data_IF_447206311068
#
_entry.id   IF_447206311068
#
_cell.length_a   1.000
_cell.length_b   1.000
_cell.length_c   1.000
_cell.angle_alpha   90.00
_cell.angle_beta   90.00
_cell.angle_gamma   90.00
#
_symmetry.space_group_name_H-M   'P 1'
#
loop_
_entity.id
_entity.type
_entity.pdbx_description
1 polymer ?
#
# COMPACT_ATOMS: atom_id res chain seq x y z
N UNK A 1 31.17 -49.79 -39.14
CA UNK A 1 32.23 -49.23 -37.82
C UNK A 1 32.35 -47.41 -37.90
N UNK A 2 32.48 -46.83 -37.27
CA UNK A 2 32.92 -45.88 -37.16
C UNK A 2 31.91 -44.54 -38.06
N UNK A 3 31.72 -43.19 -37.15
CA UNK A 3 31.87 -42.23 -35.89
C UNK A 3 30.16 -41.88 -35.99
N UNK A 4 29.30 -41.33 -34.55
CA UNK A 4 30.03 -40.71 -33.49
C UNK A 4 29.49 -39.13 -34.31
N UNK A 5 28.47 -38.76 -33.55
CA UNK A 5 27.91 -37.17 -34.02
C UNK A 5 26.51 -36.90 -33.18
N UNK A 6 27.21 -37.26 -31.65
CA UNK A 6 26.05 -36.92 -30.42
C UNK A 6 25.82 -35.51 -30.44
N UNK A 7 24.86 -34.94 -30.86
CA UNK A 7 24.32 -33.22 -30.79
C UNK A 7 24.48 -33.00 -29.29
N UNK A 8 25.55 -32.41 -29.28
CA UNK A 8 25.17 -31.67 -27.54
C UNK A 8 24.13 -30.88 -27.81
N UNK A 9 22.77 -31.16 -27.31
CA UNK A 9 22.00 -30.30 -26.32
C UNK A 9 22.19 -29.50 -25.15
N UNK A 10 23.17 -28.56 -25.94
CA UNK A 10 23.09 -27.36 -24.58
C UNK A 10 21.90 -26.78 -24.14
N UNK A 11 21.41 -27.42 -23.14
CA UNK A 11 20.30 -26.92 -22.61
C UNK A 11 20.61 -25.62 -21.57
N UNK A 12 20.86 -24.43 -21.97
CA UNK A 12 20.84 -23.28 -21.48
C UNK A 12 19.73 -23.25 -20.31
N UNK A 13 20.17 -23.92 -18.79
CA UNK A 13 19.63 -23.38 -17.51
C UNK A 13 19.65 -21.78 -17.63
N UNK A 14 18.71 -21.20 -18.34
CA UNK A 14 18.81 -19.87 -17.63
C UNK A 14 17.80 -20.29 -16.40
N UNK A 15 18.43 -20.24 -15.49
CA UNK A 15 17.47 -20.02 -14.45
C UNK A 15 17.21 -18.67 -13.47
N UNK A 16 15.76 -18.79 -14.20
CA UNK A 16 15.45 -17.18 -14.23
C UNK A 16 15.43 -17.05 -12.11
N UNK A 17 16.10 -16.46 -11.78
CA UNK A 17 16.27 -15.90 -10.69
C UNK A 17 15.06 -15.15 -10.49
N UNK A 18 13.48 -15.79 -10.40
CA UNK A 18 12.53 -14.78 -9.62
C UNK A 18 13.17 -15.09 -8.16
N UNK A 19 13.47 -13.62 -7.92
CA UNK A 19 14.04 -13.40 -6.94
C UNK A 19 12.26 -12.74 -5.99
N UNK A 20 11.70 -13.07 -5.18
CA UNK A 20 11.09 -12.88 -4.23
C UNK A 20 11.04 -11.71 -3.49
N UNK A 21 10.73 -10.81 -3.75
CA UNK A 21 10.93 -9.39 -3.44
C UNK A 21 10.50 -9.19 -1.91
N UNK A 22 11.34 -9.81 -1.08
CA UNK A 22 10.87 -9.30 0.30
C UNK A 22 11.93 -8.12 0.91
N UNK A 23 11.53 -6.68 1.12
CA UNK A 23 12.55 -5.66 1.51
C UNK A 23 12.18 -5.81 3.05
N UNK A 24 13.67 -5.19 3.05
CA UNK A 24 13.78 -4.86 5.02
C UNK A 24 12.69 -3.78 5.23
N UNK A 25 12.59 -3.53 6.68
CA UNK A 25 11.77 -2.89 6.95
C UNK A 25 12.07 -0.81 6.23
N UNK A 26 13.27 -0.66 5.98
CA UNK A 26 13.55 0.31 5.98
C UNK A 26 13.57 0.48 4.18
N UNK A 27 13.83 -0.70 3.34
CA UNK A 27 13.26 -0.43 1.59
C UNK A 27 11.88 -0.56 1.88
N UNK A 28 11.72 -0.98 2.21
CA UNK A 28 9.79 -1.34 2.58
C UNK A 28 8.95 0.03 2.29
N UNK A 29 9.42 0.84 3.80
CA UNK A 29 9.24 2.48 3.78
C UNK A 29 9.87 3.39 2.57
N UNK A 30 10.73 3.00 2.53
CA UNK A 30 11.01 4.09 1.47
C UNK A 30 10.27 3.73 -0.28
N UNK A 31 10.01 2.46 -0.44
CA UNK A 31 9.43 2.24 -1.83
C UNK A 31 7.60 2.84 -1.09
N UNK A 32 7.38 3.01 -0.15
CA UNK A 32 6.01 3.51 0.38
C UNK A 32 6.06 5.26 0.37
N UNK A 33 6.71 5.61 0.28
CA UNK A 33 7.18 7.05 -0.42
C UNK A 33 6.43 7.28 -1.82
N UNK A 34 6.81 6.65 -2.61
CA UNK A 34 5.81 6.65 -3.97
C UNK A 34 4.37 6.89 -3.87
N UNK A 35 3.52 6.63 -2.67
CA UNK A 35 1.92 7.42 -2.12
C UNK A 35 2.51 8.91 -2.37
N UNK A 36 3.57 9.54 -2.35
CA UNK A 36 3.02 11.21 -2.21
C UNK A 36 2.65 11.50 -3.10
N UNK A 37 1.93 12.52 -2.80
CA UNK A 37 0.87 13.35 -4.05
C UNK A 37 -0.51 13.27 -3.41
N UNK A 38 -1.46 13.96 -4.24
CA UNK A 38 -2.69 14.11 -4.09
C UNK A 38 -3.84 12.76 -4.95
N UNK A 39 -4.51 11.80 -4.23
CA UNK A 39 -4.86 10.82 -4.84
C UNK A 39 -6.66 11.10 -5.00
N UNK A 40 -7.50 11.31 -5.88
CA UNK A 40 -9.00 11.03 -6.27
C UNK A 40 -9.49 10.17 -6.94
N UNK A 41 -10.36 9.65 -5.87
CA UNK A 41 -11.19 8.51 -6.25
C UNK A 41 -12.46 8.51 -7.67
N UNK A 42 -11.93 7.05 -8.22
CA UNK A 42 -12.53 7.13 -9.86
C UNK A 42 -14.28 6.91 -9.93
N UNK A 43 -14.73 6.44 -8.51
CA UNK A 43 -16.00 5.27 -8.07
C UNK A 43 -16.90 6.94 -7.97
N UNK A 44 -18.06 6.31 -7.62
CA UNK A 44 -19.26 7.16 -7.57
C UNK A 44 -19.27 7.63 -5.84
N UNK A 45 -18.42 6.98 -4.76
CA UNK A 45 -18.39 7.96 -3.63
C UNK A 45 -16.97 8.48 -4.02
N UNK A 46 -17.26 9.61 -3.55
CA UNK A 46 -15.81 10.58 -3.73
C UNK A 46 -15.17 10.59 -2.77
N UNK A 47 -13.68 10.02 -2.28
CA UNK A 47 -12.96 9.98 -0.71
C UNK A 47 -11.55 10.26 -1.72
N UNK A 48 -11.15 11.11 -1.46
CA UNK A 48 -9.55 11.53 -1.62
C UNK A 48 -8.47 11.03 -0.90
N UNK A 49 -7.44 11.26 -0.62
CA UNK A 49 -6.23 11.21 0.25
C UNK A 49 -5.33 11.81 -0.44
N UNK A 50 -4.28 12.65 0.77
CA UNK A 50 -3.32 13.61 0.26
C UNK A 50 -1.85 12.58 1.07
N UNK A 51 -0.78 12.76 0.56
CA UNK A 51 0.41 11.82 1.26
C UNK A 51 1.56 12.59 1.10
N UNK A 52 2.69 12.63 2.09
CA UNK A 52 3.42 13.61 2.38
C UNK A 52 4.31 13.07 2.96
N UNK A 53 5.77 13.09 2.41
CA UNK A 53 7.09 12.67 2.99
C UNK A 53 7.30 13.29 4.22
N UNK A 54 7.74 13.52 5.23
CA UNK A 54 7.97 14.31 6.69
C UNK A 54 9.96 14.18 6.34
N UNK A 55 9.67 12.78 6.38
CA UNK A 55 11.26 12.31 7.05
C UNK A 55 11.44 11.24 6.65
N UNK A 56 12.90 10.36 6.52
CA UNK A 56 12.90 9.03 6.16
C UNK A 56 12.70 7.68 7.17
N UNK A 57 11.32 8.20 8.34
CA UNK A 57 10.69 7.21 8.70
C UNK A 57 9.50 7.95 9.19
N UNK A 58 8.97 8.86 8.61
CA UNK A 58 7.51 9.19 8.68
C UNK A 58 6.92 10.37 7.37
N UNK A 59 5.51 9.34 7.14
CA UNK A 59 4.71 10.38 6.28
C UNK A 59 3.46 10.57 6.62
N UNK A 60 2.82 11.73 6.30
CA UNK A 60 1.41 12.23 7.21
C UNK A 60 0.88 12.33 6.29
N UNK A 61 -0.58 11.59 6.29
CA UNK A 61 -1.59 11.92 5.28
C UNK A 61 -3.17 12.42 6.05
N UNK A 62 -4.07 12.73 4.56
CA UNK A 62 -5.82 12.78 5.17
C UNK A 62 -6.25 11.86 3.94
N UNK A 63 -7.37 11.12 4.70
CA UNK A 63 -8.32 10.89 3.64
C UNK A 63 -9.42 11.77 4.00
N UNK A 64 -10.00 12.03 2.91
CA UNK A 64 -11.92 12.71 3.09
C UNK A 64 -12.39 12.93 2.02
N UNK A 65 -13.60 12.69 2.18
CA UNK A 65 -14.45 12.74 1.24
C UNK A 65 -15.72 14.05 1.03
N UNK A 66 -16.10 14.45 -0.01
CA UNK A 66 -16.64 15.42 -0.27
C UNK A 66 -18.20 15.22 -0.76
N UNK A 67 -18.90 16.71 -0.06
CA UNK A 67 -20.56 16.44 -1.11
C UNK A 67 -20.67 17.59 -1.22
N UNK A 68 -20.41 17.78 -2.67
CA UNK A 68 -20.34 19.44 -3.21
C UNK A 68 -18.93 19.96 -2.85
N UNK A 69 -19.30 20.90 -1.79
CA UNK A 69 -18.07 22.05 -1.91
C UNK A 69 -17.58 21.45 0.05
N UNK A 70 -18.76 20.25 0.34
CA UNK A 70 -18.65 20.58 1.61
C UNK A 70 -18.05 19.19 2.50
N UNK A 71 -16.63 19.29 3.15
CA UNK A 71 -16.51 17.87 3.68
C UNK A 71 -17.20 16.65 4.59
N UNK A 72 -17.46 15.80 4.20
CA UNK A 72 -18.64 14.97 5.19
C UNK A 72 -18.02 14.38 5.70
N UNK A 73 -16.43 13.71 5.60
CA UNK A 73 -15.77 13.17 6.68
C UNK A 73 -14.38 13.23 6.04
N UNK A 74 -13.47 13.41 7.24
CA UNK A 74 -11.69 13.65 7.71
C UNK A 74 -11.22 13.08 8.44
N UNK A 75 -10.28 12.03 7.70
CA UNK A 75 -9.34 11.70 8.92
C UNK A 75 -7.80 12.31 8.82
N UNK A 76 -7.15 11.81 9.44
CA UNK A 76 -5.89 12.35 9.40
C UNK A 76 -5.12 10.66 9.80
N UNK A 77 -4.19 10.69 8.64
CA UNK A 77 -3.59 9.54 8.37
C UNK A 77 -1.76 9.64 8.75
N UNK A 78 -1.05 8.36 9.20
CA UNK A 78 0.35 8.78 9.37
C UNK A 78 0.93 7.00 8.74
N UNK A 79 1.79 6.99 8.42
CA UNK A 79 2.87 6.12 8.22
C UNK A 79 3.96 6.19 8.21
N UNK A 80 4.89 5.03 9.73
CA UNK A 80 5.73 5.41 10.27
C UNK A 80 6.37 4.43 10.27
N UNK A 81 8.04 4.64 10.64
CA UNK A 81 8.80 3.64 10.83
C UNK A 81 9.59 3.12 12.08
N UNK A 82 9.80 2.41 12.74
CA UNK A 82 10.18 2.28 14.29
C UNK A 82 10.81 1.08 14.28
N UNK A 83 12.67 1.28 14.18
CA UNK A 83 13.19 0.11 14.47
C UNK A 83 12.54 -0.79 13.36
N UNK A 84 12.91 -1.86 12.83
CA UNK A 84 12.40 -3.41 12.40
C UNK A 84 10.67 -2.79 12.07
N UNK A 85 10.34 -2.18 12.49
CA UNK A 85 8.40 -2.29 12.43
C UNK A 85 7.75 -0.87 11.64
N UNK A 86 6.52 -1.49 10.64
CA UNK A 86 6.22 -0.33 10.02
C UNK A 86 4.96 -0.27 10.39
N UNK A 87 3.99 1.40 10.67
CA UNK A 87 2.74 0.99 11.27
C UNK A 87 1.99 2.04 10.16
N UNK A 88 0.59 1.76 10.22
CA UNK A 88 -0.41 2.84 9.86
C UNK A 88 -0.84 3.27 10.86
N UNK A 89 -1.35 4.50 10.81
CA UNK A 89 -2.48 4.80 12.13
C UNK A 89 -3.42 5.81 11.18
N UNK A 90 -4.74 5.64 11.22
CA UNK A 90 -5.60 6.14 11.32
C UNK A 90 -6.33 7.38 12.25
N UNK A 91 -6.73 8.24 12.13
CA UNK A 91 -7.80 9.12 13.44
C UNK A 91 -8.91 9.55 12.68
N UNK A 92 -10.02 9.34 12.34
CA UNK A 92 -11.18 9.62 12.42
C UNK A 92 -11.65 10.76 13.01
N UNK A 93 -11.36 11.57 12.57
CA UNK A 93 -11.99 13.02 13.17
C UNK A 93 -10.79 13.40 14.54
N UNK A 94 -11.05 15.06 15.44
CA UNK A 94 -9.84 15.35 15.96
C UNK A 94 -10.03 15.16 17.07
N UNK A 95 -11.49 14.57 17.71
CA UNK A 95 -11.40 13.72 19.34
C UNK A 95 -11.44 12.35 19.15
N UNK A 96 -11.19 11.89 17.94
CA UNK A 96 -10.76 10.45 18.32
C UNK A 96 -9.16 10.19 18.58
N UNK A 97 -9.13 9.02 18.98
CA UNK A 97 -7.37 8.35 19.24
C UNK A 97 -6.86 7.76 17.55
N UNK A 98 -5.78 7.36 18.04
CA UNK A 98 -5.39 6.83 16.46
C UNK A 98 -5.50 5.44 16.98
N UNK A 99 -6.08 4.73 15.67
CA UNK A 99 -5.82 3.30 15.47
C UNK A 99 -4.80 3.01 14.79
N UNK A 100 -3.87 2.12 15.01
CA UNK A 100 -2.64 1.63 14.67
C UNK A 100 -3.26 0.40 13.53
N UNK A 101 -2.03 -0.16 12.91
CA UNK A 101 -1.96 -1.16 12.30
C UNK A 101 -0.28 -1.35 11.77
N UNK A 102 -0.32 -2.57 12.14
CA UNK A 102 0.80 -3.17 11.97
C UNK A 102 1.41 -3.51 10.24
N UNK A 103 2.63 -3.70 9.42
CA UNK A 103 2.60 -3.70 8.25
C UNK A 103 3.13 -5.31 8.54
N UNK A 104 1.98 -6.10 7.80
CA UNK A 104 2.10 -7.53 7.78
C UNK A 104 2.75 -8.14 6.51
N UNK A 105 2.53 -7.35 5.58
CA UNK A 105 3.48 -7.99 4.44
C UNK A 105 3.81 -6.63 3.26
N UNK A 106 4.80 -6.27 3.07
CA UNK A 106 5.29 -5.41 1.84
C UNK A 106 5.94 -6.16 0.38
N UNK A 107 5.32 -6.17 -0.58
CA UNK A 107 5.75 -6.35 -1.62
C UNK A 107 6.00 -5.54 -3.10
N UNK A 108 6.46 -5.98 -4.17
CA UNK A 108 6.69 -4.79 -5.23
C UNK A 108 5.19 -4.26 -5.36
N UNK A 109 5.27 -2.57 -4.67
CA UNK A 109 4.38 -1.19 -5.00
C UNK A 109 3.24 -2.23 -4.04
N UNK A 110 3.55 -2.70 -3.23
CA UNK A 110 1.78 -3.11 -2.89
C UNK A 110 2.55 -3.49 -1.33
N UNK A 111 1.83 -2.83 0.05
CA UNK A 111 1.80 -2.86 1.28
C UNK A 111 0.30 -3.58 2.17
N UNK A 112 0.36 -4.47 2.80
CA UNK A 112 -0.68 -4.44 3.38
C UNK A 112 -0.50 -4.76 5.46
N UNK A 113 -1.02 -3.68 5.77
CA UNK A 113 -1.57 -3.63 7.34
C UNK A 113 -2.86 -4.13 8.14
N UNK A 114 -2.21 -4.32 9.23
CA UNK A 114 -3.40 -5.50 10.11
C UNK A 114 -3.65 -5.01 11.17
N UNK A 115 -4.46 -4.76 11.89
CA UNK A 115 -5.12 -4.79 13.65
C UNK A 115 -6.33 -5.63 13.64
N UNK A 116 -5.81 -7.09 13.94
CA UNK A 116 -6.88 -7.93 14.39
C UNK A 116 -8.10 -7.57 15.53
N UNK A 117 -7.57 -6.73 15.87
CA UNK A 117 -8.28 -6.26 17.65
C UNK A 117 -8.94 -5.12 16.94
N UNK A 118 -9.51 -4.68 15.55
CA UNK A 118 -9.77 -3.28 15.17
C UNK A 118 -11.37 -3.99 14.76
N UNK A 119 -12.60 -3.65 14.69
CA UNK A 119 -13.67 -4.08 14.18
C UNK A 119 -14.15 -4.01 12.78
N UNK A 120 -13.63 -2.81 12.29
CA UNK A 120 -13.34 -2.21 10.38
C UNK A 120 -12.93 -1.23 10.97
N UNK A 121 -11.54 -0.73 9.79
CA UNK A 121 -10.89 -2.24 9.21
C UNK A 121 -10.17 -2.64 9.78
N UNK A 122 -9.85 -3.91 10.00
CA UNK A 122 -8.97 -4.84 10.47
C UNK A 122 -7.62 -4.93 9.29
N UNK A 123 -7.93 -4.76 8.31
CA UNK A 123 -7.16 -4.89 7.19
C UNK A 123 -6.69 -3.76 6.45
N UNK A 124 -5.61 -2.91 6.24
CA UNK A 124 -5.61 -1.93 4.87
C UNK A 124 -4.91 -2.40 4.22
N UNK A 125 -4.91 -2.58 2.80
CA UNK A 125 -3.66 -2.68 1.70
C UNK A 125 -3.91 -1.73 0.65
N UNK A 126 -2.54 -1.77 0.15
CA UNK A 126 -2.31 -0.47 -0.70
C UNK A 126 -1.78 -1.20 -1.98
N UNK A 127 -1.51 -1.06 -3.22
CA UNK A 127 -1.40 -1.58 -4.38
C UNK A 127 -1.57 -0.51 -5.50
N UNK A 128 -0.55 0.29 -5.91
CA UNK A 128 -0.22 1.46 -7.05
C UNK A 128 0.42 0.44 -8.18
N UNK A 129 -0.65 0.36 -8.60
CA UNK A 129 -0.62 -0.36 -9.97
C UNK A 129 0.18 0.18 -10.92
N UNK A 130 -0.11 1.60 -11.09
CA UNK A 130 1.04 2.41 -12.21
C UNK A 130 1.46 3.35 -10.85
N UNK A 131 2.49 4.49 -11.66
CA UNK A 131 2.51 5.12 -10.90
C UNK A 131 1.53 6.39 -10.29
N UNK A 132 0.48 6.80 -11.16
CA UNK A 132 -0.43 7.66 -11.17
C UNK A 132 -2.10 6.71 -10.92
N UNK A 133 -1.92 5.69 -10.96
CA UNK A 133 -3.33 4.61 -10.39
C UNK A 133 -3.03 3.83 -8.83
N UNK A 134 -3.58 4.23 -8.18
CA UNK A 134 -3.44 3.85 -6.69
C UNK A 134 -4.79 2.94 -6.87
N UNK A 135 -5.21 1.89 -5.82
CA UNK A 135 -5.97 1.05 -5.46
C UNK A 135 -5.97 0.54 -3.78
N UNK A 136 -6.81 1.21 -3.16
CA UNK A 136 -6.70 0.60 -1.76
C UNK A 136 -7.69 -0.21 -1.57
N UNK A 137 -7.79 -1.30 -0.52
CA UNK A 137 -8.63 -2.33 -0.31
C UNK A 137 -8.35 -1.97 1.15
N UNK A 138 -9.81 -2.21 2.09
CA UNK A 138 -9.96 -1.89 3.46
C UNK A 138 -10.86 -3.42 3.67
N UNK A 139 -10.98 -4.00 4.75
CA UNK A 139 -11.63 -5.61 4.92
C UNK A 139 -11.63 -5.67 6.61
N UNK A 140 -12.84 -6.08 7.04
CA UNK A 140 -12.32 -6.53 8.41
C UNK A 140 -11.71 -7.92 8.25
N UNK A 141 -11.05 -8.29 9.76
CA UNK A 141 -9.78 -9.11 9.59
C UNK A 141 -10.68 -11.14 9.21
N UNK A 142 -11.91 -11.15 9.10
CA UNK A 142 -12.39 -12.26 8.16
C UNK A 142 -12.50 -11.68 6.92
N UNK A 143 -11.93 -10.70 6.28
CA UNK A 143 -12.23 -10.84 4.82
C UNK A 143 -13.64 -10.71 4.12
N UNK A 144 -14.67 -10.64 5.07
CA UNK A 144 -16.11 -10.99 4.45
C UNK A 144 -16.86 -9.47 4.56
N UNK A 145 -16.53 -8.41 5.01
CA UNK A 145 -16.62 -7.04 4.51
C UNK A 145 -15.39 -6.46 3.98
N UNK A 146 -15.83 -5.65 2.63
CA UNK A 146 -15.06 -5.22 2.13
C UNK A 146 -15.34 -3.35 1.59
N UNK A 147 -14.16 -2.48 1.36
CA UNK A 147 -14.53 -1.89 0.37
C UNK A 147 -13.09 -1.60 0.03
N UNK A 148 -13.37 -1.04 -1.65
CA UNK A 148 -12.12 -1.17 -2.43
C UNK A 148 -12.37 0.39 -3.01
N UNK A 149 -11.24 0.92 -3.32
CA UNK A 149 -11.33 2.37 -4.05
C UNK A 149 -10.33 2.07 -4.82
N UNK A 150 -10.26 2.89 -5.64
CA UNK A 150 -9.44 3.38 -7.12
C UNK A 150 -9.03 4.61 -7.59
N UNK A 151 -7.81 5.30 -7.36
CA UNK A 151 -7.44 6.60 -7.55
C UNK A 151 -6.65 6.90 -8.41
N UNK A 152 -6.61 8.07 -9.05
CA UNK A 152 -5.81 8.63 -9.67
C UNK A 152 -5.10 10.01 -9.40
N UNK A 153 -3.90 9.58 -9.53
CA UNK A 153 -2.77 10.83 -9.01
C UNK A 153 -3.60 11.67 -9.69
N UNK A 154 -3.65 12.98 -9.32
CA UNK A 154 -3.94 14.61 -9.29
C UNK A 154 -2.93 15.69 -9.18
N UNK A 155 -2.23 15.27 -8.08
CA UNK A 155 -1.12 16.39 -8.02
C UNK A 155 0.52 15.65 -7.32
N UNK A 156 1.40 16.12 -7.37
CA UNK A 156 2.68 15.86 -6.37
C UNK A 156 3.50 16.89 -5.26
#
# INVERSE_FOLDING_TARGET
>A
MRQAGQILIIILFIGLLTRCYHPSPQEAFEDMKALQGKWASTGQTLFNEQWQVVSDTLMTGSGFSLNGKDTVFMERLKIFRTGDSIWYAAQPGPKKDYVFFKLDDAGYRHWTFKNPENDYPGIIRYKLKRDTILQTRTTNIRGNKEVIFTFKKIWE
#
